data_IF_735683968297
#
_entry.id   IF_735683968297
#
_cell.length_a   1.000
_cell.length_b   1.000
_cell.length_c   1.000
_cell.angle_alpha   90.00
_cell.angle_beta   90.00
_cell.angle_gamma   90.00
#
_symmetry.space_group_name_H-M   'P 1'
#
loop_
_entity.id
_entity.type
_entity.pdbx_description
1 polymer ?
#
# COMPACT_ATOMS: atom_id res chain seq x y z
N UNK A 1 -16.86 9.62 -3.85
CA UNK A 1 -16.11 10.17 -2.73
C UNK A 1 -14.23 9.74 -3.57
N UNK A 2 -13.93 10.62 -3.46
CA UNK A 2 -12.78 10.71 -4.08
C UNK A 2 -11.53 9.79 -3.07
N UNK A 3 -11.08 8.57 -3.51
CA UNK A 3 -10.13 7.65 -2.96
C UNK A 3 -9.01 8.63 -2.76
N UNK A 4 -8.84 9.74 -1.46
CA UNK A 4 -7.18 9.89 -0.78
C UNK A 4 -7.03 8.78 -0.82
N UNK A 5 -5.90 8.50 -1.55
CA UNK A 5 -4.78 7.46 -1.10
C UNK A 5 -3.84 8.46 0.04
N UNK A 6 -3.43 7.73 1.28
CA UNK A 6 -2.84 8.24 2.10
C UNK A 6 -1.54 9.11 2.07
N UNK A 7 -0.91 8.97 0.82
CA UNK A 7 0.04 9.61 -0.09
C UNK A 7 -0.35 10.02 -1.41
N UNK A 8 0.12 10.90 -1.90
CA UNK A 8 0.39 11.21 -3.50
C UNK A 8 0.87 9.99 -3.83
N UNK A 9 1.19 9.79 -4.82
CA UNK A 9 1.97 8.76 -5.97
C UNK A 9 2.59 8.81 -6.43
N UNK A 10 2.58 10.60 -7.10
CA UNK A 10 3.00 10.92 -8.30
C UNK A 10 4.38 11.74 -7.36
N UNK A 11 4.21 12.68 -6.85
CA UNK A 11 5.04 13.05 -5.40
C UNK A 11 5.93 11.98 -4.87
N UNK A 12 5.53 11.03 -4.45
CA UNK A 12 6.17 10.04 -4.31
C UNK A 12 7.42 9.37 -5.02
N UNK A 13 7.17 9.23 -6.29
CA UNK A 13 7.92 8.80 -7.48
C UNK A 13 8.73 9.80 -7.87
N UNK A 14 8.36 10.81 -7.32
CA UNK A 14 9.50 11.94 -8.15
C UNK A 14 10.70 12.14 -7.35
N UNK A 15 10.13 12.07 -5.46
CA UNK A 15 11.12 12.49 -4.42
C UNK A 15 12.09 11.11 -4.22
N UNK A 16 11.70 10.08 -4.81
CA UNK A 16 12.26 8.63 -4.28
C UNK A 16 13.25 8.28 -5.49
N UNK A 17 12.21 8.13 -6.65
CA UNK A 17 12.89 8.12 -7.14
C UNK A 17 11.82 6.00 -7.55
N UNK A 18 11.09 5.48 -7.14
CA UNK A 18 9.96 4.69 -7.06
C UNK A 18 10.03 4.39 -8.21
N UNK A 19 10.18 3.06 -9.25
CA UNK A 19 9.54 2.74 -9.77
C UNK A 19 8.55 1.64 -9.68
N UNK A 20 9.36 0.57 -8.35
CA UNK A 20 8.60 -0.48 -8.35
C UNK A 20 8.69 -1.17 -7.11
N UNK A 21 7.56 -1.85 -6.88
CA UNK A 21 7.68 -2.62 -5.67
C UNK A 21 8.21 -4.39 -5.27
N UNK A 22 8.88 -5.11 -4.16
CA UNK A 22 9.47 -6.23 -4.77
C UNK A 22 8.96 -6.96 -3.59
N UNK A 23 8.14 -7.87 -3.39
CA UNK A 23 7.48 -8.15 -2.29
C UNK A 23 5.58 -9.11 -2.55
N UNK A 24 5.20 -9.20 -1.21
CA UNK A 24 3.84 -10.06 -1.16
C UNK A 24 2.98 -9.11 -0.58
N UNK A 25 1.47 -9.67 -0.88
CA UNK A 25 0.79 -9.23 -0.47
C UNK A 25 -0.41 -10.43 0.05
N UNK A 26 -0.73 -10.32 1.24
CA UNK A 26 -1.60 -11.35 1.84
C UNK A 26 -3.12 -11.08 2.65
N UNK A 27 -4.03 -11.07 1.72
CA UNK A 27 -5.40 -11.15 2.48
C UNK A 27 -5.60 -11.76 3.62
N UNK A 28 -5.35 -11.54 4.51
CA UNK A 28 -5.43 -12.52 6.16
C UNK A 28 -6.75 -12.70 6.86
N UNK A 29 -7.61 -12.16 6.08
CA UNK A 29 -9.17 -12.09 6.82
C UNK A 29 -10.02 -11.01 5.72
N UNK A 30 -11.27 -11.75 5.12
CA UNK A 30 -12.38 -11.51 4.40
C UNK A 30 -13.71 -11.70 4.61
N UNK A 31 -14.31 -10.50 4.50
CA UNK A 31 -16.23 -10.63 4.36
C UNK A 31 -16.75 -10.49 3.17
N UNK A 32 -17.86 -10.41 3.15
CA UNK A 32 -18.75 -9.79 1.90
C UNK A 32 -18.31 -8.44 1.83
N UNK A 33 -17.92 -7.09 3.13
CA UNK A 33 -17.89 -5.97 2.91
C UNK A 33 -16.46 -5.74 3.98
N UNK A 34 -15.51 -6.53 4.28
CA UNK A 34 -14.50 -5.61 4.70
C UNK A 34 -13.17 -6.78 4.29
N UNK A 35 -12.30 -5.93 4.37
CA UNK A 35 -10.79 -6.92 4.03
C UNK A 35 -10.21 -6.36 4.37
N UNK A 36 -9.06 -7.78 5.36
CA UNK A 36 -7.57 -7.02 6.20
C UNK A 36 -6.61 -7.42 5.66
N UNK A 37 -5.70 -6.66 4.45
CA UNK A 37 -4.58 -6.59 3.77
C UNK A 37 -3.20 -7.01 4.22
N UNK A 38 -2.34 -7.72 4.68
CA UNK A 38 -0.94 -7.20 5.28
C UNK A 38 0.31 -7.05 3.44
N UNK A 39 0.71 -5.84 3.68
CA UNK A 39 1.78 -5.56 2.33
C UNK A 39 2.76 -5.64 2.89
N UNK A 40 4.41 -6.36 2.47
CA UNK A 40 5.52 -6.34 2.59
C UNK A 40 6.41 -6.40 1.60
N UNK A 41 6.80 -5.37 1.47
CA UNK A 41 7.68 -5.44 0.46
C UNK A 41 9.01 -4.06 0.24
N UNK A 42 10.10 -4.62 -0.77
CA UNK A 42 10.97 -3.23 -0.59
C UNK A 42 10.91 -2.41 -1.78
N UNK A 43 11.06 -1.40 -1.43
CA UNK A 43 10.42 -0.22 -2.96
C UNK A 43 12.24 -0.58 -3.88
N UNK A 44 11.98 -0.02 -5.20
CA UNK A 44 13.25 -0.17 -6.05
C UNK A 44 12.78 0.64 -6.84
N UNK A 45 14.49 1.88 -7.05
CA UNK A 45 14.28 2.42 -8.29
C UNK A 45 14.13 1.33 -9.61
N UNK A 46 14.74 2.47 -10.66
CA UNK A 46 14.58 1.82 -12.11
C UNK A 46 15.59 0.75 -12.24
N UNK A 47 16.65 1.18 -11.37
CA UNK A 47 18.31 0.39 -11.24
C UNK A 47 18.37 -0.92 -11.07
N UNK A 48 16.63 -1.07 -9.84
CA UNK A 48 17.10 -2.52 -9.19
C UNK A 48 17.54 -1.92 -7.73
N UNK A 49 18.03 -0.91 -7.28
CA UNK A 49 18.61 -0.38 -6.56
C UNK A 49 17.33 -0.60 -5.21
N UNK A 50 17.91 -0.79 -4.11
CA UNK A 50 16.66 -1.06 -2.85
C UNK A 50 16.45 0.63 -2.49
N UNK A 51 15.44 1.28 -2.26
CA UNK A 51 15.07 2.32 -1.31
C UNK A 51 14.54 2.16 0.39
N UNK A 52 14.07 1.89 0.40
CA UNK A 52 13.27 1.14 1.85
C UNK A 52 12.32 -0.20 1.58
N UNK A 53 12.54 -0.56 2.61
CA UNK A 53 11.65 -1.74 3.54
C UNK A 53 10.19 -1.23 3.87
N UNK A 54 9.31 -1.66 3.63
CA UNK A 54 7.96 -1.33 4.26
C UNK A 54 7.03 -2.67 4.57
N UNK A 55 6.10 -2.70 5.27
CA UNK A 55 5.20 -2.88 6.19
C UNK A 55 4.24 -2.41 6.58
N UNK A 56 3.08 -3.30 6.28
CA UNK A 56 1.46 -2.34 6.25
C UNK A 56 0.47 -3.08 6.48
N UNK A 57 -0.33 -2.72 7.11
CA UNK A 57 -2.10 -3.17 7.27
C UNK A 57 -2.38 -2.12 6.73
N UNK A 58 -3.64 -2.54 5.79
CA UNK A 58 -4.76 -1.99 5.56
C UNK A 58 -6.07 -2.78 5.37
N UNK A 59 -7.26 -1.65 6.14
CA UNK A 59 -8.37 -2.04 5.90
C UNK A 59 -9.28 -1.42 5.00
N UNK A 60 -9.58 -2.62 4.47
CA UNK A 60 -10.53 -2.38 3.16
C UNK A 60 -11.86 -2.25 3.62
N UNK A 61 -12.93 -1.74 3.07
CA UNK A 61 -14.32 -1.75 3.18
C UNK A 61 -14.89 -1.66 2.05
N UNK A 62 -16.16 -2.40 1.55
CA UNK A 62 -16.99 -2.08 0.51
C UNK A 62 -17.88 -1.01 1.11
N UNK A 63 -18.04 0.13 -0.08
CA UNK A 63 -19.05 0.95 0.27
C UNK A 63 -20.53 0.48 -0.36
N UNK A 64 -21.32 0.61 0.46
CA UNK A 64 -22.79 0.29 -0.02
C UNK A 64 -23.56 0.57 -0.83
N UNK A 65 -23.31 1.57 -1.51
CA UNK A 65 -23.79 2.95 -2.27
C UNK A 65 -23.35 2.52 -3.61
N UNK A 66 -22.30 2.14 -3.70
CA UNK A 66 -21.44 1.62 -5.31
C UNK A 66 -20.84 0.79 -5.51
N UNK A 67 -21.03 0.08 -4.49
CA UNK A 67 -19.98 -1.58 -4.40
C UNK A 67 -18.71 -1.37 -4.53
N UNK A 68 -17.96 0.12 -4.27
CA UNK A 68 -16.31 0.20 -4.58
C UNK A 68 -15.73 -0.49 -3.02
N UNK A 69 -15.02 -0.57 -3.20
CA UNK A 69 -13.63 -0.92 -1.87
C UNK A 69 -12.95 0.11 -1.68
N UNK A 70 -12.72 0.62 -0.44
CA UNK A 70 -11.96 1.92 -0.18
C UNK A 70 -11.29 1.78 0.75
N UNK A 71 -10.13 2.21 1.20
CA UNK A 71 -9.45 2.13 2.29
C UNK A 71 -9.98 2.84 3.67
N UNK A 72 -10.24 2.26 4.47
CA UNK A 72 -10.43 3.23 5.79
C UNK A 72 -9.76 3.57 7.19
N UNK A 73 -9.02 2.30 7.13
CA UNK A 73 -7.22 2.24 7.63
C UNK A 73 -6.02 1.74 7.22
N UNK A 74 -5.25 2.23 7.85
CA UNK A 74 -3.80 1.94 7.44
C UNK A 74 -3.04 1.99 8.33
N UNK A 75 -1.93 1.16 8.32
CA UNK A 75 -0.99 1.50 9.43
C UNK A 75 0.07 0.88 8.61
N UNK A 76 1.67 1.53 8.53
CA UNK A 76 2.60 1.40 7.64
C UNK A 76 3.76 1.16 8.63
N UNK A 77 5.09 0.48 8.31
CA UNK A 77 5.93 0.78 8.72
C UNK A 77 6.88 0.97 7.75
N UNK A 78 8.04 2.15 7.70
CA UNK A 78 8.95 2.18 6.90
C UNK A 78 10.43 1.32 7.46
N UNK A 79 11.20 0.72 6.75
CA UNK A 79 12.91 0.43 7.53
C UNK A 79 13.77 0.92 5.97
N UNK A 80 14.68 1.48 6.62
CA UNK A 80 16.06 1.85 5.75
C UNK A 80 16.89 0.40 5.85
N UNK A 81 16.62 0.18 4.75
CA UNK A 81 17.72 -0.83 4.31
C UNK A 81 19.28 -0.53 4.52
N UNK A 82 19.78 -1.42 5.19
CA UNK A 82 21.35 -0.95 5.09
C UNK A 82 22.42 -1.36 4.17
#
# INVERSE_FOLDING_TARGET
MHVCYPFDPVKLRQETGLHHLDGRIEVIHVSPTKAHVLIEAIRKREDGSSIEGLQSLYIWQRSDTNSEWLITAFSGIKEKLH
#
